data_IF_887128131728
#
_entry.id   IF_887128131728
#
_cell.length_a   1.000
_cell.length_b   1.000
_cell.length_c   1.000
_cell.angle_alpha   90.00
_cell.angle_beta   90.00
_cell.angle_gamma   90.00
#
_symmetry.space_group_name_H-M   'P 1'
#
loop_
_entity.id
_entity.type
_entity.pdbx_description
1 polymer ?
#
# COMPACT_ATOMS: atom_id res chain seq x y z
N UNK A 1 13.66 6.79 -13.45
CA UNK A 1 14.75 7.15 -12.98
C UNK A 1 14.88 8.71 -13.74
N UNK A 2 15.39 9.03 -14.67
CA UNK A 2 15.38 9.91 -15.26
C UNK A 2 13.84 10.88 -15.65
N UNK A 3 12.85 10.51 -15.65
CA UNK A 3 11.71 11.36 -15.54
C UNK A 3 11.14 12.01 -14.30
N UNK A 4 11.89 10.76 -12.98
CA UNK A 4 11.13 11.58 -11.82
C UNK A 4 12.50 12.81 -11.14
N UNK A 5 13.82 13.01 -12.24
CA UNK A 5 14.80 14.10 -11.63
C UNK A 5 14.30 14.90 -12.37
N UNK A 6 13.48 14.58 -14.17
CA UNK A 6 13.30 15.78 -14.90
C UNK A 6 11.94 16.66 -14.14
N UNK A 7 11.12 15.69 -13.48
CA UNK A 7 9.54 16.85 -12.53
C UNK A 7 10.08 17.10 -11.26
N UNK A 8 11.52 16.74 -10.95
CA UNK A 8 11.92 17.45 -9.49
C UNK A 8 12.41 18.57 -10.10
N UNK A 9 13.50 19.02 -11.04
CA UNK A 9 14.12 19.83 -11.76
C UNK A 9 12.82 20.84 -12.11
N UNK A 10 12.08 20.47 -12.76
CA UNK A 10 11.16 21.35 -12.52
C UNK A 10 10.01 22.13 -12.10
N UNK A 11 9.76 21.12 -10.94
CA UNK A 11 9.48 21.97 -9.59
C UNK A 11 10.49 22.67 -9.04
N UNK A 12 11.43 22.46 -9.19
CA UNK A 12 12.41 23.30 -8.35
C UNK A 12 12.66 24.90 -9.27
N UNK A 13 12.83 24.89 -10.52
CA UNK A 13 12.19 25.86 -11.50
C UNK A 13 10.95 26.92 -11.05
N UNK A 14 9.76 26.15 -10.83
CA UNK A 14 8.64 26.69 -10.08
C UNK A 14 8.91 27.68 -8.68
N UNK A 15 9.24 26.68 -7.83
CA UNK A 15 9.44 26.75 -6.26
C UNK A 15 10.97 28.47 -5.92
N UNK A 16 11.33 28.35 -7.29
CA UNK A 16 12.76 29.65 -6.92
C UNK A 16 13.68 28.65 -5.68
N UNK A 17 13.91 29.95 -4.64
CA UNK A 17 14.58 29.18 -3.48
C UNK A 17 13.52 29.03 -2.50
N UNK A 18 12.20 28.51 -2.52
CA UNK A 18 11.52 28.24 -1.36
C UNK A 18 11.66 26.39 -1.38
N UNK A 19 10.96 26.59 0.02
CA UNK A 19 11.09 24.82 0.57
C UNK A 19 9.39 24.38 -0.10
N UNK A 20 9.86 22.94 -0.47
CA UNK A 20 8.49 22.41 -0.85
C UNK A 20 7.65 22.08 0.06
N UNK A 21 6.26 22.52 0.13
CA UNK A 21 5.75 21.93 1.30
C UNK A 21 5.27 20.65 1.78
N UNK A 22 5.32 19.66 0.64
CA UNK A 22 4.96 18.72 0.67
C UNK A 22 4.95 17.55 -0.49
N UNK A 23 5.20 16.24 -0.07
CA UNK A 23 5.46 15.38 -1.37
C UNK A 23 4.63 13.95 -0.54
N UNK A 24 3.55 13.97 -1.86
CA UNK A 24 2.54 12.52 -1.72
C UNK A 24 3.35 11.63 -2.50
N UNK A 25 3.61 10.52 -1.90
CA UNK A 25 3.96 9.24 -2.72
C UNK A 25 3.01 8.49 -2.98
N UNK A 26 1.83 8.55 -4.07
CA UNK A 26 0.82 7.67 -3.46
C UNK A 26 0.82 6.59 -4.66
N UNK A 27 1.69 6.50 -6.10
CA UNK A 27 1.88 5.76 -6.71
C UNK A 27 2.08 3.99 -6.52
N UNK A 28 1.55 3.42 -6.90
CA UNK A 28 1.42 1.83 -6.65
C UNK A 28 0.34 1.16 -7.18
N UNK A 29 1.18 -0.33 -7.59
CA UNK A 29 0.02 -1.52 -8.24
C UNK A 29 -0.10 -2.74 -7.41
N UNK A 30 -0.94 -3.01 -7.56
CA UNK A 30 -1.35 -5.10 -6.93
C UNK A 30 -2.15 -5.73 -7.79
N UNK A 31 -1.03 -7.28 -8.12
CA UNK A 31 -1.53 -8.01 -8.67
C UNK A 31 -1.91 -9.18 -8.02
N UNK A 32 -3.11 -9.16 -7.99
CA UNK A 32 -3.67 -10.31 -7.21
C UNK A 32 -3.14 -12.08 -7.93
N UNK A 33 -2.89 -12.62 -6.86
CA UNK A 33 -2.20 -14.23 -7.16
C UNK A 33 -1.58 -14.89 -5.64
N UNK A 34 -2.47 -16.53 -5.83
CA UNK A 34 -1.86 -17.49 -5.14
C UNK A 34 0.16 -17.04 -5.48
N UNK A 35 0.92 -16.81 -4.12
CA UNK A 35 2.35 -16.31 -4.24
C UNK A 35 2.67 -17.98 -5.02
N UNK A 36 2.71 -18.92 -4.76
CA UNK A 36 3.03 -19.68 -5.19
C UNK A 36 3.07 -20.19 -6.78
N UNK A 37 2.31 -19.10 -7.16
CA UNK A 37 1.96 -19.14 -8.79
C UNK A 37 2.32 -17.96 -9.22
N UNK A 38 2.36 -16.70 -8.44
CA UNK A 38 3.00 -15.70 -8.96
C UNK A 38 4.51 -15.41 -9.77
N UNK A 39 4.49 -15.07 -10.63
CA UNK A 39 5.57 -15.01 -11.61
C UNK A 39 6.53 -14.12 -10.84
N UNK A 40 7.95 -14.38 -10.59
CA UNK A 40 9.06 -13.40 -9.88
C UNK A 40 8.71 -11.87 -10.78
N UNK A 41 8.82 -11.66 -12.43
CA UNK A 41 9.60 -10.55 -12.71
C UNK A 41 7.89 -9.93 -11.97
N UNK A 42 6.48 -10.15 -11.92
CA UNK A 42 5.38 -9.29 -12.06
C UNK A 42 5.53 -9.36 -9.92
N UNK A 43 6.32 -10.22 -8.91
CA UNK A 43 6.54 -9.58 -7.89
C UNK A 43 7.45 -8.82 -7.72
N UNK A 44 9.18 -8.94 -8.36
CA UNK A 44 9.66 -7.98 -8.61
C UNK A 44 9.65 -6.60 -9.43
N UNK A 45 8.17 -6.26 -9.89
CA UNK A 45 7.69 -5.37 -10.48
C UNK A 45 6.65 -4.56 -9.47
N UNK A 46 5.93 -5.25 -8.77
CA UNK A 46 5.43 -4.61 -7.47
C UNK A 46 6.57 -4.06 -6.32
N UNK A 47 7.63 -4.24 -6.27
CA UNK A 47 8.43 -4.14 -5.15
C UNK A 47 9.52 -2.64 -5.61
N UNK A 48 9.54 -2.95 -7.19
CA UNK A 48 10.32 -1.81 -7.73
C UNK A 48 9.09 -0.66 -7.60
N UNK A 49 7.79 -0.61 -8.23
CA UNK A 49 6.81 0.27 -8.11
C UNK A 49 6.58 1.10 -6.64
N UNK A 50 6.24 0.01 -5.85
CA UNK A 50 5.68 0.10 -4.47
C UNK A 50 6.65 0.59 -3.86
N UNK A 51 8.23 0.45 -3.91
CA UNK A 51 9.14 0.89 -2.83
C UNK A 51 10.20 1.34 -3.33
N UNK A 52 10.62 0.49 -4.13
CA UNK A 52 11.94 1.09 -5.03
C UNK A 52 11.68 2.91 -5.65
N UNK A 53 10.39 2.92 -6.40
CA UNK A 53 10.07 4.00 -6.91
C UNK A 53 9.69 5.30 -6.35
N UNK A 54 9.27 4.84 -5.02
CA UNK A 54 9.30 6.43 -3.68
C UNK A 54 10.33 6.09 -3.11
N UNK A 55 11.21 5.88 -2.69
CA UNK A 55 12.54 6.04 -2.35
C UNK A 55 13.11 6.52 -3.47
N UNK A 56 13.02 6.36 -4.73
CA UNK A 56 13.56 7.40 -5.84
C UNK A 56 12.99 8.66 -5.80
N UNK A 57 11.57 9.00 -5.78
CA UNK A 57 10.75 10.32 -5.81
C UNK A 57 11.15 10.84 -4.65
N UNK A 58 11.00 10.10 -3.21
CA UNK A 58 11.68 10.99 -1.87
C UNK A 58 13.24 11.55 -2.03
N UNK A 59 14.04 10.63 -2.60
CA UNK A 59 15.25 11.40 -3.01
C UNK A 59 15.67 12.52 -3.50
N UNK A 60 14.84 12.25 -5.26
CA UNK A 60 14.60 13.17 -6.10
C UNK A 60 14.42 14.73 -5.25
N UNK A 61 13.17 14.48 -4.27
CA UNK A 61 12.48 15.82 -3.81
C UNK A 61 13.28 16.30 -2.68
N UNK A 62 14.26 15.28 -2.02
CA UNK A 62 14.75 15.60 -0.70
C UNK A 62 15.47 17.15 -0.43
N UNK A 63 16.21 17.40 -1.64
CA UNK A 63 16.82 18.81 -1.53
C UNK A 63 16.26 20.31 -1.39
N UNK A 64 14.53 20.08 -2.11
CA UNK A 64 13.31 20.50 -2.13
C UNK A 64 12.45 20.67 -0.69
N UNK A 65 12.25 19.41 0.09
CA UNK A 65 11.48 19.90 1.11
C UNK A 65 12.57 20.36 2.50
N UNK A 66 13.64 20.61 2.09
CA UNK A 66 14.73 21.15 3.39
C UNK A 66 15.85 20.17 3.61
N UNK A 67 16.15 19.32 2.78
CA UNK A 67 17.28 18.91 2.54
C UNK A 67 18.74 20.02 2.40
N UNK A 68 18.55 20.82 1.50
CA UNK A 68 19.08 22.34 0.75
C UNK A 68 19.01 23.17 1.92
N UNK A 69 19.06 23.40 2.83
CA UNK A 69 19.05 23.97 4.12
C UNK A 69 19.65 26.06 3.52
N UNK A 70 20.38 25.72 2.65
CA UNK A 70 19.86 27.11 1.96
C UNK A 70 18.44 27.66 1.08
N UNK A 71 17.56 27.28 1.19
CA UNK A 71 16.01 27.26 0.82
C UNK A 71 15.60 28.17 1.92
N UNK A 72 14.50 28.30 1.75
CA UNK A 72 13.56 29.17 2.63
C UNK A 72 12.32 28.98 2.75
N UNK A 73 12.05 29.19 3.79
CA UNK A 73 10.57 28.58 4.78
C UNK A 73 10.91 27.40 5.40
N UNK A 74 9.67 27.03 5.91
CA UNK A 74 9.99 25.68 6.99
C UNK A 74 10.07 24.21 6.07
N UNK A 75 10.58 23.50 6.51
CA UNK A 75 10.79 22.03 6.00
C UNK A 75 9.50 21.15 5.63
N UNK A 76 9.36 21.24 4.43
CA UNK A 76 8.09 20.26 3.89
C UNK A 76 7.96 18.64 5.11
N UNK A 77 6.87 17.99 4.25
CA UNK A 77 6.68 16.94 4.69
C UNK A 77 6.30 15.75 3.51
N UNK A 78 6.89 14.49 3.39
CA UNK A 78 6.38 13.18 3.23
C UNK A 78 5.13 12.47 3.71
N UNK A 79 4.58 12.40 2.63
CA UNK A 79 3.04 11.38 2.99
C UNK A 79 3.36 10.12 1.67
N UNK A 80 3.50 9.11 2.47
CA UNK A 80 3.54 8.05 2.00
C UNK A 80 2.11 6.82 1.99
N UNK A 81 1.67 6.66 0.85
CA UNK A 81 0.34 5.98 0.96
C UNK A 81 0.88 4.50 1.20
N UNK A 82 0.64 4.27 1.98
CA UNK A 82 0.21 2.81 2.27
C UNK A 82 -0.77 1.86 2.20
N UNK A 83 -1.53 0.92 3.06
CA UNK A 83 -2.38 0.51 2.85
C UNK A 83 -2.38 -0.13 4.62
N UNK A 84 -4.00 -0.61 4.77
CA UNK A 84 -4.12 -1.64 6.00
C UNK A 84 -3.51 -3.07 5.85
N UNK A 85 -2.93 -3.02 4.03
CA UNK A 85 -2.16 -4.63 4.33
C UNK A 85 -0.72 -4.25 4.30
N UNK A 86 -0.19 -3.07 4.53
CA UNK A 86 0.46 -2.86 5.64
C UNK A 86 1.05 -3.51 6.51
N UNK A 87 0.09 -3.85 7.35
CA UNK A 87 0.65 -4.82 8.95
C UNK A 87 -0.47 -6.21 8.83
N UNK A 88 -1.47 -6.24 7.62
CA UNK A 88 -2.05 -7.29 7.62
C UNK A 88 -1.80 -8.03 6.45
N UNK A 89 -1.08 -9.46 5.90
CA UNK A 89 -1.23 -9.76 5.15
C UNK A 89 -2.67 -10.91 4.56
N UNK A 90 -3.11 -10.37 3.78
CA UNK A 90 -4.06 -11.39 2.93
C UNK A 90 -3.85 -11.96 2.38
N UNK A 91 -4.78 -13.39 1.80
CA UNK A 91 -4.31 -14.33 0.93
C UNK A 91 -4.70 -14.05 -0.35
N UNK A 92 -3.97 -14.20 -1.69
CA UNK A 92 -3.91 -13.68 -3.00
C UNK A 92 -3.27 -12.30 -3.27
N UNK A 93 -2.72 -11.49 -2.30
CA UNK A 93 -2.24 -10.23 -2.40
C UNK A 93 -0.90 -10.25 -1.56
N UNK A 94 -0.39 -11.54 -1.63
CA UNK A 94 0.80 -11.54 -0.82
C UNK A 94 1.95 -10.48 -1.29
N UNK A 95 2.23 -10.20 -2.34
CA UNK A 95 3.69 -9.59 -3.25
C UNK A 95 3.02 -7.94 -2.91
N UNK A 96 1.89 -7.46 -2.91
CA UNK A 96 1.02 -6.03 -2.18
C UNK A 96 1.24 -6.33 -0.65
N UNK A 97 0.72 -7.31 -0.44
CA UNK A 97 1.50 -7.03 1.74
C UNK A 97 2.73 -6.60 1.71
N UNK A 98 3.62 -7.39 0.99
CA UNK A 98 4.95 -7.40 1.54
C UNK A 98 4.97 -6.15 1.18
N UNK A 99 5.46 -5.56 -0.24
CA UNK A 99 5.73 -3.91 -0.54
C UNK A 99 5.12 -3.25 0.60
N UNK A 100 3.78 -3.35 1.01
CA UNK A 100 3.21 -2.44 1.92
C UNK A 100 4.05 -2.67 3.14
N UNK A 101 3.98 -3.95 3.98
CA UNK A 101 5.24 -3.57 4.96
C UNK A 101 6.09 -3.42 4.76
N UNK A 102 7.21 -3.68 3.46
CA UNK A 102 8.50 -2.99 3.08
C UNK A 102 8.10 -1.02 3.52
N UNK A 103 7.47 -0.86 2.96
CA UNK A 103 7.12 0.47 2.90
C UNK A 103 6.76 0.96 4.05
N UNK A 104 6.15 1.03 5.05
CA UNK A 104 6.08 1.36 6.11
C UNK A 104 7.59 0.95 7.24
N UNK A 105 8.12 -0.18 7.17
CA UNK A 105 9.59 0.15 7.50
C UNK A 105 10.56 1.17 7.37
N UNK A 106 10.45 0.74 5.97
CA UNK A 106 11.15 2.25 5.13
C UNK A 106 10.67 3.83 5.54
N UNK A 107 9.59 3.92 5.73
CA UNK A 107 9.02 5.23 6.09
C UNK A 107 9.33 5.60 7.72
N UNK A 108 9.15 4.49 8.50
CA UNK A 108 9.64 4.50 9.84
C UNK A 108 10.71 4.76 9.95
N UNK A 109 11.94 4.60 9.19
CA UNK A 109 13.50 4.35 9.08
C UNK A 109 13.51 6.26 8.63
N UNK A 110 13.03 6.38 7.24
CA UNK A 110 13.46 8.09 6.97
C UNK A 110 12.50 9.09 7.55
N UNK A 111 11.66 8.64 8.43
CA UNK A 111 11.15 9.77 9.40
C UNK A 111 12.22 9.96 11.08
N UNK A 112 12.76 8.45 10.86
CA UNK A 112 13.76 8.86 12.26
C UNK A 112 15.32 9.55 11.85
N UNK A 113 15.92 9.32 10.31
CA UNK A 113 16.76 9.94 9.53
C UNK A 113 16.31 11.54 9.53
N UNK A 114 14.94 11.38 8.94
CA UNK A 114 14.86 12.89 8.03
C UNK A 114 14.65 13.98 9.57
N UNK A 115 14.53 13.92 10.67
CA UNK A 115 14.57 14.56 11.71
C UNK A 115 15.60 15.46 12.04
N UNK A 116 16.63 15.11 11.22
CA UNK A 116 18.04 16.00 10.70
C UNK A 116 17.62 17.59 10.58
N UNK A 117 16.58 17.31 9.41
CA UNK A 117 16.18 17.95 8.57
C UNK A 117 15.26 19.08 9.11
N UNK A 118 13.98 18.28 9.95
CA UNK A 118 12.90 18.85 10.35
C UNK A 118 11.82 18.63 9.49
N UNK A 119 12.02 17.86 8.75
CA UNK A 119 11.47 16.68 7.85
C UNK A 119 10.51 15.85 8.44
N UNK A 120 8.93 15.87 8.20
CA UNK A 120 8.09 14.94 8.89
C UNK A 120 8.08 13.71 7.55
N UNK A 121 7.72 12.61 8.25
CA UNK A 121 7.07 11.14 7.21
C UNK A 121 5.99 10.74 7.86
N UNK A 122 5.25 10.60 6.98
CA UNK A 122 3.99 9.85 7.66
C UNK A 122 3.24 9.17 6.95
N UNK A 123 2.65 7.77 7.35
CA UNK A 123 2.13 7.08 7.11
C UNK A 123 0.51 7.38 6.42
N UNK A 124 -0.54 7.25 5.31
CA UNK A 124 -1.38 6.94 5.40
C UNK A 124 -1.76 5.56 4.96
N UNK A 125 -2.98 5.20 5.44
CA UNK A 125 -2.85 3.31 5.25
C UNK A 125 -4.51 3.28 4.88
N UNK A 126 -4.99 3.28 3.89
CA UNK A 126 -6.18 3.17 3.23
C UNK A 126 -6.46 2.08 3.43
N UNK A 127 -8.11 1.44 4.03
CA UNK A 127 -8.42 0.39 3.26
C UNK A 127 -9.12 0.49 2.15
N UNK A 128 -10.20 -0.44 1.59
CA UNK A 128 -10.86 -0.24 0.74
C UNK A 128 -11.30 1.20 -0.04
N UNK A 129 -10.99 1.32 -1.37
CA UNK A 129 -11.48 2.61 -1.72
C UNK A 129 -12.33 2.50 -2.73
N UNK A 130 -13.43 3.34 -2.72
CA UNK A 130 -14.77 3.28 -3.56
C UNK A 130 -13.75 3.81 -5.02
N UNK A 131 -13.02 3.13 -6.16
CA UNK A 131 -13.02 3.73 -6.92
C UNK A 131 -13.06 2.90 -8.58
N UNK A 132 -12.58 3.68 -9.60
CA UNK A 132 -12.94 2.35 -11.18
C UNK A 132 -11.96 1.28 -10.99
N UNK A 133 -11.15 0.83 -10.50
CA UNK A 133 -10.58 -0.09 -9.98
C UNK A 133 -10.68 -1.56 -9.98
N UNK A 134 -12.14 -1.36 -9.32
CA UNK A 134 -12.93 -2.60 -8.65
C UNK A 134 -13.60 -2.84 -10.06
N UNK A 135 -13.81 -2.02 -10.70
CA UNK A 135 -14.97 -2.59 -12.34
C UNK A 135 -13.51 -3.16 -12.93
N UNK A 136 -12.30 -2.27 -13.04
CA UNK A 136 -11.34 -3.57 -13.75
C UNK A 136 -11.17 -4.91 -13.45
N UNK A 137 -11.20 -5.06 -11.98
CA UNK A 137 -10.90 -6.05 -11.26
C UNK A 137 -12.11 -7.31 -11.28
N UNK A 138 -13.17 -6.84 -11.66
CA UNK A 138 -13.90 -7.70 -12.13
C UNK A 138 -14.30 -8.04 -13.64
N UNK A 139 -14.08 -7.23 -14.30
CA UNK A 139 -13.91 -7.50 -15.68
C UNK A 139 -12.73 -8.87 -15.89
N UNK A 140 -11.38 -8.43 -15.38
CA UNK A 140 -10.09 -9.14 -15.38
C UNK A 140 -9.83 -10.32 -15.44
N UNK A 141 -11.20 -11.39 -14.95
CA UNK A 141 -11.30 -12.56 -14.39
C UNK A 141 -10.23 -13.68 -14.18
N UNK A 142 -9.23 -12.54 -13.24
CA UNK A 142 -7.84 -13.00 -12.72
C UNK A 142 -7.80 -14.17 -12.22
N UNK A 143 -9.47 -14.85 -11.41
CA UNK A 143 -8.88 -16.28 -10.83
C UNK A 143 -9.34 -17.40 -11.62
N UNK A 144 -9.39 -17.47 -12.94
CA UNK A 144 -9.56 -18.20 -14.14
C UNK A 144 -8.01 -18.67 -14.72
N UNK A 145 -7.30 -17.57 -14.08
CA UNK A 145 -5.89 -18.21 -14.49
C UNK A 145 -5.47 -18.81 -13.94
N UNK A 146 -5.55 -19.56 -12.53
CA UNK A 146 -5.69 -20.34 -11.46
C UNK A 146 -6.38 -21.67 -11.80
N UNK A 147 -7.27 -21.57 -12.39
CA UNK A 147 -8.48 -22.67 -12.55
C UNK A 147 -8.14 -24.65 -12.01
N UNK A 148 -6.84 -24.58 -12.42
CA UNK A 148 -6.27 -25.57 -12.63
C UNK A 148 -5.56 -26.26 -11.42
N UNK A 149 -5.78 -24.91 -10.67
CA UNK A 149 -4.94 -24.85 -9.25
C UNK A 149 -6.00 -25.34 -7.81
N UNK A 150 -5.52 -25.87 -7.02
CA UNK A 150 -6.09 -26.15 -5.59
C UNK A 150 -6.59 -24.80 -4.79
N UNK A 151 -6.34 -23.77 -5.55
CA UNK A 151 -6.61 -22.04 -5.09
C UNK A 151 -7.37 -21.45 -6.11
N UNK A 152 -8.14 -21.95 -7.12
CA UNK A 152 -9.37 -21.65 -7.77
C UNK A 152 -10.35 -20.88 -6.89
N UNK A 153 -11.39 -22.02 -5.77
CA UNK A 153 -12.19 -21.87 -5.60
C UNK A 153 -11.90 -20.66 -4.59
N UNK A 154 -10.77 -20.82 -3.84
CA UNK A 154 -10.30 -19.99 -2.85
C UNK A 154 -10.15 -18.32 -3.33
N UNK A 155 -9.87 -18.34 -4.55
CA UNK A 155 -9.63 -17.55 -5.55
C UNK A 155 -10.66 -16.76 -5.84
N UNK A 156 -11.38 -16.81 -6.05
CA UNK A 156 -12.96 -16.73 -6.68
C UNK A 156 -13.44 -15.80 -5.35
N UNK A 157 -13.80 -16.62 -4.29
CA UNK A 157 -14.47 -16.21 -3.24
C UNK A 157 -13.56 -14.65 -2.25
N UNK A 158 -12.45 -14.80 -2.66
CA UNK A 158 -11.28 -13.27 -2.40
C UNK A 158 -11.74 -12.43 -3.12
N UNK A 159 -11.38 -12.56 -4.48
CA UNK A 159 -11.91 -11.85 -5.41
C UNK A 159 -13.38 -11.08 -5.14
N UNK A 160 -14.54 -12.01 -5.55
CA UNK A 160 -15.77 -12.04 -4.72
C UNK A 160 -15.95 -10.52 -3.36
N UNK A 161 -15.01 -10.85 -2.48
CA UNK A 161 -15.13 -10.61 -0.92
C UNK A 161 -14.32 -8.93 -1.24
N UNK A 162 -13.47 -9.07 -2.34
CA UNK A 162 -12.18 -7.84 -2.25
C UNK A 162 -13.26 -7.04 -3.30
N UNK A 163 -14.25 -7.00 -4.52
CA UNK A 163 -14.71 -5.91 -5.16
C UNK A 163 -16.01 -5.43 -4.55
N UNK A 164 -16.57 -6.97 -3.71
CA UNK A 164 -17.60 -6.27 -2.78
C UNK A 164 -16.82 -5.01 -1.62
N UNK A 165 -16.31 -5.40 -0.97
CA UNK A 165 -15.55 -4.18 0.08
C UNK A 165 -14.70 -3.13 -1.08
N UNK A 166 -14.48 -3.30 -1.88
CA UNK A 166 -13.82 -2.02 -3.10
C UNK A 166 -14.92 -0.89 -3.23
N UNK A 167 -16.24 -1.70 -3.81
CA UNK A 167 -17.49 -1.04 -4.40
C UNK A 167 -18.23 -0.09 -3.25
N UNK A 168 -17.73 -0.76 -1.73
CA UNK A 168 -18.09 0.10 -0.58
C UNK A 168 -17.16 0.63 0.27
N UNK A 169 -16.49 1.02 -0.65
CA UNK A 169 -15.15 1.20 0.25
C UNK A 169 -15.50 2.93 0.52
N UNK A 170 -14.33 3.33 1.18
CA UNK A 170 -14.24 5.14 1.03
C UNK A 170 -14.10 5.90 0.35
N UNK A 171 -14.71 6.71 0.37
CA UNK A 171 -14.44 7.81 -1.18
C UNK A 171 -12.88 8.36 -1.63
N UNK A 172 -12.43 8.09 -2.46
CA UNK A 172 -11.61 9.23 -2.67
C UNK A 172 -11.30 10.40 -1.97
N UNK A 173 -11.65 11.29 -1.80
CA UNK A 173 -11.80 12.80 -1.38
C UNK A 173 -11.94 12.13 -0.12
N UNK A 174 -12.34 11.24 0.87
CA UNK A 174 -12.30 11.19 2.22
C UNK A 174 -10.69 10.81 2.85
N UNK A 175 -10.40 10.27 1.39
CA UNK A 175 -8.81 9.60 1.73
C UNK A 175 -7.72 11.01 1.67
N UNK A 176 -8.05 11.97 0.69
CA UNK A 176 -7.65 13.18 0.57
C UNK A 176 -7.67 14.02 1.04
N UNK A 177 -8.96 14.18 2.39
CA UNK A 177 -8.90 15.01 3.50
C UNK A 177 -7.80 14.59 4.22
N UNK A 178 -7.68 12.98 4.66
CA UNK A 178 -6.82 13.14 5.49
C UNK A 178 -5.24 13.60 5.14
N UNK A 179 -5.02 13.34 3.92
CA UNK A 179 -3.78 13.22 3.26
C UNK A 179 -3.42 14.96 3.44
N UNK A 180 -4.46 15.94 3.27
CA UNK A 180 -4.41 17.11 3.53
C UNK A 180 -3.91 17.26 5.12
N UNK A 181 -4.85 16.68 6.22
CA UNK A 181 -4.65 16.89 7.02
C UNK A 181 -3.42 16.52 7.74
N UNK A 182 -2.84 15.81 7.37
CA UNK A 182 -1.04 14.72 7.41
C UNK A 182 -0.26 16.16 7.21
N UNK A 183 -0.01 16.40 5.57
CA UNK A 183 0.27 17.77 5.54
C UNK A 183 -0.15 19.12 6.23
N UNK A 184 -1.40 19.82 6.62
CA UNK A 184 -1.55 20.95 7.30
C UNK A 184 -1.35 20.91 8.83
N UNK A 185 -1.29 19.71 9.53
CA UNK A 185 -1.56 19.83 10.86
C UNK A 185 -0.32 20.01 11.89
N UNK A 186 -0.53 20.96 12.83
CA UNK A 186 0.57 21.51 13.59
C UNK A 186 1.13 20.47 14.48
N UNK A 187 0.53 19.22 14.49
CA UNK A 187 1.26 17.99 15.12
C UNK A 187 0.60 16.68 14.29
N UNK A 188 0.62 16.66 13.10
CA UNK A 188 0.66 15.37 12.30
C UNK A 188 0.37 13.99 13.22
N UNK A 189 0.01 13.28 13.16
CA UNK A 189 0.54 11.33 13.52
C UNK A 189 0.96 11.01 12.98
N UNK A 190 2.13 9.90 13.22
CA UNK A 190 3.10 9.57 12.00
C UNK A 190 2.04 8.25 11.11
N UNK A 191 0.86 7.76 11.75
CA UNK A 191 0.39 7.14 10.76
C UNK A 191 -1.23 7.63 11.30
N UNK A 192 -2.13 7.30 9.75
CA UNK A 192 -3.47 7.69 9.90
C UNK A 192 -3.93 6.12 9.03
N UNK A 193 -4.68 5.32 10.02
CA UNK A 193 -5.21 4.13 9.43
C UNK A 193 -6.95 5.14 8.83
N UNK A 194 -7.43 4.56 7.60
CA UNK A 194 -8.73 5.25 6.99
C UNK A 194 -9.22 4.07 6.69
N UNK A 195 -9.96 3.74 6.96
CA UNK A 195 -10.77 2.88 6.80
C UNK A 195 -12.33 3.16 7.57
N UNK A 196 -13.48 2.34 7.21
CA UNK A 196 -14.99 2.21 7.16
C UNK A 196 -15.23 1.19 8.16
N UNK A 197 -14.13 0.45 8.71
CA UNK A 197 -13.96 -0.27 9.98
C UNK A 197 -12.75 -0.08 10.92
N UNK A 198 -13.38 0.83 11.56
CA UNK A 198 -11.93 1.03 12.27
C UNK A 198 -11.36 -0.31 13.51
N UNK A 199 -12.89 -0.52 14.19
CA UNK A 199 -12.18 -1.45 15.03
C UNK A 199 -12.43 -2.99 14.60
N UNK A 200 -12.68 -3.15 13.34
CA UNK A 200 -12.16 -4.35 13.15
C UNK A 200 -11.08 -4.38 12.33
N UNK A 201 -10.80 -3.38 12.19
CA UNK A 201 -9.26 -3.10 11.37
C UNK A 201 -8.28 -3.51 12.81
N UNK A 202 -8.31 -2.64 13.84
CA UNK A 202 -7.56 -2.80 15.24
C UNK A 202 -8.00 -4.10 15.86
N UNK A 203 -8.80 -4.65 15.85
CA UNK A 203 -8.95 -6.49 16.85
C UNK A 203 -8.39 -6.67 15.39
N UNK A 204 -8.09 -6.93 14.04
CA UNK A 204 -7.03 -7.64 13.11
C UNK A 204 -5.90 -7.72 13.71
N UNK A 205 -5.70 -6.52 14.21
CA UNK A 205 -3.73 -6.14 14.34
C UNK A 205 -3.85 -6.78 15.73
N UNK A 206 -4.72 -6.81 16.70
CA UNK A 206 -4.58 -7.49 17.90
C UNK A 206 -4.72 -9.27 18.16
N UNK A 207 -5.56 -9.71 17.40
CA UNK A 207 -5.77 -10.89 17.63
C UNK A 207 -4.51 -11.79 17.20
N UNK A 208 -4.29 -13.15 17.97
CA UNK A 208 -3.81 -13.99 18.00
C UNK A 208 -3.54 -14.97 16.18
N UNK A 209 -2.19 -14.49 15.65
CA UNK A 209 -1.95 -14.98 14.57
C UNK A 209 -2.93 -16.24 13.97
N UNK A 210 -2.50 -17.22 14.89
CA UNK A 210 -3.48 -18.64 14.74
C UNK A 210 -4.92 -18.35 14.23
N UNK A 211 -5.66 -17.50 15.11
CA UNK A 211 -7.07 -17.45 15.33
C UNK A 211 -7.54 -16.25 14.04
N UNK A 212 -6.52 -15.46 14.04
CA UNK A 212 -6.58 -14.61 12.56
C UNK A 212 -6.47 -15.88 11.35
N UNK A 213 -5.47 -16.39 11.15
CA UNK A 213 -5.36 -17.39 9.86
C UNK A 213 -6.60 -18.78 9.93
N UNK A 214 -7.48 -18.93 10.97
CA UNK A 214 -8.18 -19.91 11.30
C UNK A 214 -9.62 -19.18 10.50
N UNK A 215 -10.17 -18.20 10.83
CA UNK A 215 -11.40 -16.83 10.52
C UNK A 215 -10.59 -16.57 8.96
N UNK A 216 -9.61 -16.45 8.41
CA UNK A 216 -9.75 -16.38 7.33
C UNK A 216 -9.38 -17.89 6.16
N UNK A 217 -8.76 -18.67 6.83
CA UNK A 217 -9.02 -19.58 6.20
C UNK A 217 -10.53 -20.66 5.90
N UNK A 218 -11.61 -20.00 7.17
CA UNK A 218 -12.87 -20.48 6.68
C UNK A 218 -13.55 -19.55 6.01
N UNK A 219 -13.21 -18.01 5.90
CA UNK A 219 -13.78 -17.21 5.22
C UNK A 219 -13.77 -17.49 3.57
N UNK A 220 -12.54 -17.81 3.36
CA UNK A 220 -12.10 -17.95 1.68
C UNK A 220 -12.39 -19.62 1.52
N UNK A 221 -12.33 -20.63 2.30
CA UNK A 221 -12.05 -22.11 2.54
C UNK A 221 -11.02 -22.34 1.72
N UNK A 222 -9.98 -22.14 2.71
CA UNK A 222 -9.02 -22.06 2.84
C UNK A 222 -8.08 -23.43 3.83
N UNK A 223 -9.02 -24.77 3.45
CA UNK A 223 -8.82 -26.08 3.99
C UNK A 223 -8.00 -27.03 3.52
N UNK A 224 -7.45 -27.76 4.39
CA UNK A 224 -6.66 -29.05 3.66
C UNK A 224 -7.81 -30.05 3.39
N UNK A 225 -7.78 -30.49 1.56
CA UNK A 225 -8.64 -31.48 1.48
C UNK A 225 -8.29 -32.56 1.30
N UNK A 226 -9.04 -33.34 2.47
CA UNK A 226 -8.29 -34.76 2.47
C UNK A 226 -8.40 -35.40 0.88
N UNK A 227 -7.09 -35.79 0.82
CA UNK A 227 -6.72 -36.59 -0.41
C UNK A 227 -7.42 -37.99 -0.05
N UNK A 228 -8.56 -38.88 -0.35
CA UNK A 228 -9.17 -40.41 -0.55
C UNK A 228 -7.83 -41.16 -0.56
N UNK A 229 -7.52 -42.06 -0.22
CA UNK A 229 -6.55 -43.36 -0.72
C UNK A 229 -6.94 -43.66 -1.63
N UNK A 230 -8.19 -43.42 -1.86
CA UNK A 230 -8.22 -44.10 -3.71
C UNK A 230 -7.69 -43.80 -4.89
N UNK A 231 -7.39 -42.33 -4.96
CA UNK A 231 -6.79 -41.63 -5.51
C UNK A 231 -5.28 -42.54 -6.34
N UNK A 232 -4.99 -43.53 -5.56
CA UNK A 232 -3.52 -43.69 -5.72
C UNK A 232 -3.40 -45.77 -6.15
N UNK A 233 -4.56 -45.54 -7.34
CA UNK A 233 -4.44 -47.09 -7.92
C UNK A 233 -4.68 -45.98 -9.61
#
# INVERSE_FOLDING_TARGET
EAAIRSAAEQVQGALGDETLFGLVNNAGVAVPAPLMYLSIPEFRRQLDINITGQLIVTQAFFPLLGGDRSRKGDPGRVVNVSSISGRNGSPFVGAYAASKHALEGMSESLRRELMLFGIDVIIDAPGPIATPIWEKADASNDAEKYKHTEYYEAGKKFQAYAIKNGRNGLSADAVGDVIVKALTAKRPRVRYDITPAPFATWMMSILPKRLLDAIIARGFGLKKKRISPSQFH
#
